data_IF_447859705336
#
_entry.id   IF_447859705336
#
_cell.length_a   1.000
_cell.length_b   1.000
_cell.length_c   1.000
_cell.angle_alpha   90.00
_cell.angle_beta   90.00
_cell.angle_gamma   90.00
#
_symmetry.space_group_name_H-M   'P 1'
#
loop_
_entity.id
_entity.type
_entity.pdbx_description
1 polymer ?
#
# COMPACT_ATOMS: atom_id res chain seq x y z
N UNK A 1 -0.80 6.67 4.53
CA UNK A 1 0.08 7.80 3.62
C UNK A 1 -1.09 7.20 2.23
N UNK A 2 -1.99 8.75 2.31
CA UNK A 2 -2.91 8.45 0.82
C UNK A 2 -1.93 9.61 -0.30
N UNK A 3 -2.15 9.09 -1.40
CA UNK A 3 -0.97 10.06 -2.61
C UNK A 3 -1.91 10.12 -4.05
N UNK A 4 -2.07 11.11 -4.31
CA UNK A 4 -2.87 11.54 -5.72
C UNK A 4 -1.32 11.21 -7.31
N UNK A 5 -1.71 10.52 -7.97
CA UNK A 5 -1.07 10.48 -9.38
C UNK A 5 -1.76 11.21 -10.02
N UNK A 6 -1.22 12.31 -10.42
CA UNK A 6 -1.62 12.75 -12.03
C UNK A 6 -1.02 12.51 -13.02
N UNK A 7 -1.76 11.37 -14.05
CA UNK A 7 -0.88 11.71 -15.26
C UNK A 7 -1.17 11.91 -16.38
N UNK A 8 -0.42 11.86 -17.64
CA UNK A 8 -0.98 12.23 -18.73
C UNK A 8 -1.52 10.39 -19.29
N UNK A 9 -2.56 11.04 -19.79
CA UNK A 9 -3.13 9.70 -21.07
C UNK A 9 -2.28 9.94 -22.47
N UNK A 10 -2.39 8.70 -23.44
CA UNK A 10 -1.23 8.81 -24.07
C UNK A 10 -2.28 9.19 -25.85
N UNK A 11 -3.15 9.84 -25.43
CA UNK A 11 -3.87 10.71 -26.33
C UNK A 11 -3.19 12.33 -25.94
N UNK A 12 -2.95 12.61 -25.13
CA UNK A 12 -2.11 13.39 -24.62
C UNK A 12 -3.02 14.92 -24.66
N UNK A 13 -4.41 14.37 -24.39
CA UNK A 13 -4.92 15.55 -24.70
C UNK A 13 -5.34 15.90 -23.18
N UNK A 14 -5.88 14.59 -22.02
CA UNK A 14 -6.40 14.44 -20.79
C UNK A 14 -5.44 13.99 -20.07
N UNK A 15 -5.22 14.66 -18.74
CA UNK A 15 -4.47 14.62 -17.23
C UNK A 15 -5.92 13.90 -16.57
N UNK A 16 -5.26 12.82 -16.15
CA UNK A 16 -6.48 11.88 -14.85
C UNK A 16 -5.47 11.72 -13.68
N UNK A 17 -6.07 11.58 -12.75
CA UNK A 17 -5.39 11.04 -11.33
C UNK A 17 -6.03 10.67 -11.13
N UNK A 18 -5.00 9.72 -10.54
CA UNK A 18 -5.74 8.18 -9.61
C UNK A 18 -4.87 8.51 -8.32
N UNK A 19 -5.86 8.05 -7.39
CA UNK A 19 -5.44 7.71 -5.76
C UNK A 19 -4.88 6.95 -5.68
N UNK A 20 -3.88 6.55 -4.17
CA UNK A 20 -3.12 5.80 -3.97
C UNK A 20 -3.37 5.24 -2.74
N UNK A 21 -3.10 4.49 -1.85
CA UNK A 21 -3.20 3.99 -0.15
C UNK A 21 -1.65 3.25 -0.09
N UNK A 22 -0.61 3.63 0.85
CA UNK A 22 0.49 3.18 1.41
C UNK A 22 0.23 2.94 2.88
N UNK A 23 0.11 2.09 3.51
CA UNK A 23 -0.11 2.09 4.73
C UNK A 23 1.02 0.77 5.42
N UNK A 24 1.60 1.35 7.00
CA UNK A 24 2.75 1.09 7.24
C UNK A 24 2.11 0.54 8.45
N UNK A 25 2.41 -0.42 9.10
CA UNK A 25 1.32 -1.21 10.54
C UNK A 25 2.48 -0.88 11.66
N UNK A 26 3.16 -1.25 11.31
CA UNK A 26 4.25 -1.54 12.52
C UNK A 26 6.37 -0.89 11.74
N UNK A 27 6.97 -0.05 12.50
CA UNK A 27 8.05 -0.43 11.99
C UNK A 27 9.16 -0.25 13.15
N UNK A 28 8.81 -1.40 14.00
CA UNK A 28 9.83 -1.85 15.12
C UNK A 28 10.55 -2.71 14.71
N UNK A 29 9.79 -3.76 14.34
CA UNK A 29 10.42 -5.26 13.64
C UNK A 29 11.93 -4.83 12.54
N UNK A 30 11.97 -3.57 11.91
CA UNK A 30 12.84 -3.48 10.68
C UNK A 30 11.90 -2.41 9.58
N UNK A 31 12.29 -2.42 8.72
CA UNK A 31 11.49 -2.03 7.21
C UNK A 31 10.13 -2.40 6.90
N UNK A 32 9.40 -2.09 6.68
CA UNK A 32 8.14 -2.69 6.24
C UNK A 32 7.87 -2.95 4.67
N UNK A 33 7.45 -4.66 4.52
CA UNK A 33 6.99 -5.34 3.64
C UNK A 33 5.61 -5.11 3.22
N UNK A 34 5.44 -4.81 2.03
CA UNK A 34 3.80 -5.15 1.57
C UNK A 34 3.91 -5.32 -0.15
N UNK A 35 2.38 -5.50 -0.37
CA UNK A 35 2.46 -5.64 -1.73
C UNK A 35 2.08 -4.75 -2.65
N UNK A 36 2.27 -4.94 -3.60
CA UNK A 36 0.82 -3.13 -4.13
C UNK A 36 -0.62 -4.15 -5.16
N UNK A 37 -1.70 -3.66 -4.79
CA UNK A 37 -2.81 -4.03 -5.58
C UNK A 37 -3.31 -2.62 -6.67
N UNK A 38 -3.60 -3.14 -7.89
CA UNK A 38 -4.58 -2.50 -8.55
C UNK A 38 -5.69 -2.48 -8.41
N UNK A 39 -7.09 -1.96 -8.00
CA UNK A 39 -7.87 -2.61 -7.87
C UNK A 39 -8.86 -1.43 -8.25
N UNK A 40 -9.68 -1.13 -8.68
CA UNK A 40 -11.26 0.19 -8.72
C UNK A 40 -11.81 0.35 -7.44
N UNK A 41 -11.67 -0.99 -6.72
CA UNK A 41 -13.11 -0.77 -5.62
C UNK A 41 -11.61 -0.80 -4.07
N UNK A 42 -10.53 -0.51 -4.30
CA UNK A 42 -9.32 -0.15 -3.13
C UNK A 42 -9.81 0.79 -2.19
N UNK A 43 -9.97 0.11 -1.21
CA UNK A 43 -10.24 1.43 0.23
C UNK A 43 -8.65 1.45 1.13
N UNK A 44 -8.78 2.47 2.21
CA UNK A 44 -8.05 2.71 3.07
C UNK A 44 -8.24 1.76 3.69
N UNK A 45 -9.19 1.52 4.42
CA UNK A 45 -9.35 0.96 5.16
C UNK A 45 -9.17 -0.65 5.13
N UNK A 46 -9.54 -1.56 3.74
CA UNK A 46 -9.05 -2.86 3.28
C UNK A 46 -7.18 -2.92 3.35
N UNK A 47 -6.91 -1.74 3.19
CA UNK A 47 -4.67 -1.58 2.82
C UNK A 47 -4.81 -1.64 4.07
N UNK A 48 -5.42 -0.84 5.11
CA UNK A 48 -4.89 -1.09 6.56
C UNK A 48 -4.93 -2.24 7.04
N UNK A 49 -5.93 -3.35 6.83
CA UNK A 49 -6.44 -4.51 7.26
C UNK A 49 -5.01 -4.76 6.61
N UNK A 50 -4.66 -5.24 5.12
CA UNK A 50 -3.90 -6.39 4.72
C UNK A 50 -2.54 -5.70 5.31
N UNK A 51 -2.20 -4.64 5.60
CA UNK A 51 -1.09 -4.18 6.01
C UNK A 51 -0.46 -4.75 7.70
N UNK A 52 -1.93 -4.88 8.34
CA UNK A 52 -2.26 -5.67 9.64
C UNK A 52 -1.55 -7.25 9.63
N UNK A 53 -2.18 -7.37 8.74
CA UNK A 53 -2.05 -9.07 8.70
C UNK A 53 -0.79 -9.47 8.12
N UNK A 54 0.40 -8.57 7.15
CA UNK A 54 1.56 -8.93 6.87
C UNK A 54 2.26 -8.42 7.77
N UNK A 55 1.93 -7.53 9.08
CA UNK A 55 3.38 -7.86 10.15
C UNK A 55 2.81 -8.90 11.12
N UNK A 56 2.00 -9.38 11.33
CA UNK A 56 1.55 -10.69 11.75
C UNK A 56 1.77 -11.82 11.14
N UNK A 57 1.96 -12.12 9.44
CA UNK A 57 2.59 -13.05 8.96
C UNK A 57 3.91 -13.11 9.38
N UNK A 58 4.70 -11.94 8.94
CA UNK A 58 6.16 -11.82 9.20
C UNK A 58 6.65 -12.05 10.56
N UNK A 59 6.08 -11.57 11.63
CA UNK A 59 6.34 -11.89 13.25
C UNK A 59 5.95 -13.70 13.10
N UNK A 60 5.34 -14.39 12.66
CA UNK A 60 5.15 -15.61 12.81
C UNK A 60 6.05 -16.38 12.12
N UNK A 61 6.95 -15.80 11.20
CA UNK A 61 7.65 -16.56 10.41
C UNK A 61 9.25 -16.20 10.75
N UNK A 62 9.03 -15.27 12.46
CA UNK A 62 10.52 -14.65 12.39
C UNK A 62 11.45 -13.97 11.19
N UNK A 63 10.53 -12.74 10.67
CA UNK A 63 11.27 -12.27 9.73
C UNK A 63 11.50 -10.93 10.40
N UNK A 64 12.55 -10.46 10.20
CA UNK A 64 12.57 -9.02 10.60
C UNK A 64 12.28 -7.75 9.75
N UNK A 65 10.87 -7.61 8.96
CA UNK A 65 9.66 -6.90 8.87
C UNK A 65 8.75 -6.66 9.41
N UNK A 66 8.49 -5.29 9.46
CA UNK A 66 7.40 -4.71 9.40
C UNK A 66 6.01 -5.19 8.15
N UNK A 67 4.93 -5.04 8.79
CA UNK A 67 3.31 -4.84 7.61
C UNK A 67 2.83 -4.11 7.20
N UNK A 68 2.90 -3.86 5.77
CA UNK A 68 2.47 -2.84 4.59
C UNK A 68 1.63 -3.04 3.67
#
# INVERSE_FOLDING_TARGET
HVVSFPFRRDDYDTVETVFGYRVQHLLTMGPTKGGLRYDVDVDLGEVTALAMWMTWKCAIMGLPFGGA
#
